data_IF_703362764702
#
_entry.id   IF_703362764702
#
_cell.length_a   1.000
_cell.length_b   1.000
_cell.length_c   1.000
_cell.angle_alpha   90.00
_cell.angle_beta   90.00
_cell.angle_gamma   90.00
#
_symmetry.space_group_name_H-M   'P 1'
#
loop_
_entity.id
_entity.type
_entity.pdbx_description
1 polymer ?
#
# COMPACT_ATOMS: atom_id res chain seq x y z
N UNK A 1 -20.73 -3.54 -34.13
CA UNK A 1 -19.04 -3.52 -33.44
C UNK A 1 -19.37 -3.11 -32.08
N UNK A 2 -18.58 -4.26 -31.96
CA UNK A 2 -18.84 -4.65 -30.27
C UNK A 2 -17.90 -3.57 -29.60
N UNK A 3 -17.81 -2.83 -28.25
CA UNK A 3 -17.11 -1.51 -27.48
C UNK A 3 -16.12 -3.10 -26.86
N UNK A 4 -14.84 -2.45 -27.51
CA UNK A 4 -13.66 -3.16 -26.96
C UNK A 4 -13.34 -2.57 -25.56
N UNK A 5 -13.90 -1.63 -25.09
CA UNK A 5 -13.20 0.13 -24.31
C UNK A 5 -12.94 -0.71 -23.20
N UNK A 6 -13.66 -1.96 -22.12
CA UNK A 6 -13.33 -2.26 -21.06
C UNK A 6 -12.53 -2.68 -20.64
N UNK A 7 -11.58 -4.16 -21.87
CA UNK A 7 -10.45 -4.82 -21.97
C UNK A 7 -9.37 -3.54 -21.72
N UNK A 8 -9.38 -2.55 -22.34
CA UNK A 8 -8.12 -1.69 -22.28
C UNK A 8 -7.71 -1.15 -20.91
N UNK A 9 -8.66 -0.60 -20.09
CA UNK A 9 -8.38 0.02 -18.91
C UNK A 9 -7.70 -1.09 -17.89
N UNK A 10 -8.59 -1.80 -17.88
CA UNK A 10 -7.92 -3.29 -16.81
C UNK A 10 -6.67 -3.71 -17.34
N UNK A 11 -6.52 -3.76 -18.54
CA UNK A 11 -5.07 -4.39 -18.83
C UNK A 11 -4.15 -3.41 -19.02
N UNK A 12 -4.49 -1.76 -19.17
CA UNK A 12 -3.91 -0.95 -18.89
C UNK A 12 -3.08 -0.74 -17.39
N UNK A 13 -4.25 -1.07 -16.83
CA UNK A 13 -3.78 -1.27 -15.29
C UNK A 13 -2.83 -1.89 -14.98
N UNK A 14 -3.00 -3.37 -15.46
CA UNK A 14 -2.23 -4.42 -14.38
C UNK A 14 -0.99 -4.35 -15.15
N UNK A 15 -0.81 -3.62 -16.62
CA UNK A 15 0.60 -3.79 -17.12
C UNK A 15 1.30 -2.72 -16.89
N UNK A 16 0.92 -1.46 -16.93
CA UNK A 16 1.73 -0.33 -16.66
C UNK A 16 1.36 0.10 -15.14
N UNK A 17 0.11 0.50 -14.60
CA UNK A 17 0.04 1.25 -12.94
C UNK A 17 1.04 0.00 -11.90
N UNK A 18 0.52 -1.10 -12.12
CA UNK A 18 -0.22 -1.87 -10.71
C UNK A 18 1.62 -2.72 -10.88
N UNK A 19 2.72 -2.77 -11.70
CA UNK A 19 4.03 -2.94 -11.61
C UNK A 19 4.61 -2.05 -10.59
N UNK A 20 4.93 -0.48 -11.42
CA UNK A 20 4.98 0.58 -10.54
C UNK A 20 4.73 0.58 -9.40
N UNK A 21 3.74 0.50 -8.66
CA UNK A 21 3.01 0.63 -7.18
C UNK A 21 3.44 -0.69 -6.32
N UNK A 22 3.53 -1.54 -7.34
CA UNK A 22 4.05 -2.95 -6.43
C UNK A 22 5.72 -2.53 -5.78
N UNK A 23 6.09 -1.93 -7.11
CA UNK A 23 8.02 -1.35 -6.65
C UNK A 23 8.36 -0.29 -5.75
N UNK A 24 7.12 0.90 -6.12
CA UNK A 24 6.94 1.61 -4.83
C UNK A 24 6.55 1.10 -3.16
N UNK A 25 5.87 -0.11 -3.46
CA UNK A 25 5.83 -0.77 -2.37
C UNK A 25 6.74 -1.35 -1.64
N UNK A 26 7.93 -2.24 -2.58
CA UNK A 26 9.32 -3.13 -2.16
C UNK A 26 9.74 -1.71 -1.83
N UNK A 27 10.20 -0.34 -2.60
CA UNK A 27 10.96 1.01 -2.28
C UNK A 27 10.84 1.36 -0.68
N UNK A 28 9.77 1.37 -0.20
CA UNK A 28 9.49 1.57 1.07
C UNK A 28 9.49 0.96 2.01
N UNK A 29 9.38 -0.65 1.72
CA UNK A 29 9.59 -1.99 2.92
C UNK A 29 11.56 -1.65 2.93
N UNK A 30 12.05 -1.79 1.62
CA UNK A 30 12.97 -1.97 1.44
C UNK A 30 13.95 -0.75 2.36
N UNK A 31 13.29 0.56 2.45
CA UNK A 31 13.82 2.15 3.18
C UNK A 31 14.12 1.62 4.45
N UNK A 32 12.57 1.19 5.19
CA UNK A 32 12.55 0.87 6.36
C UNK A 32 13.77 0.19 6.98
N UNK A 33 13.80 -1.05 6.29
CA UNK A 33 14.99 -2.18 6.84
C UNK A 33 16.10 -1.20 6.02
N UNK A 34 16.72 -1.14 5.21
CA UNK A 34 17.92 -0.42 5.39
C UNK A 34 18.12 0.93 6.34
N UNK A 35 17.14 2.00 6.52
CA UNK A 35 17.28 2.34 8.02
C UNK A 35 17.75 1.81 9.13
N UNK A 36 17.50 0.56 9.49
CA UNK A 36 17.23 0.05 10.84
C UNK A 36 18.99 -0.98 10.36
N UNK A 37 19.57 -0.96 9.19
CA UNK A 37 20.91 -0.79 9.10
C UNK A 37 21.74 0.06 10.02
N UNK A 38 21.82 1.07 9.83
CA UNK A 38 22.63 2.47 9.96
C UNK A 38 22.80 1.96 11.56
N UNK A 39 22.28 2.14 12.61
CA UNK A 39 22.65 2.09 13.45
C UNK A 39 23.35 0.60 14.22
N UNK A 40 22.84 -0.37 13.74
CA UNK A 40 23.95 -1.73 13.70
C UNK A 40 25.11 -1.35 13.26
N UNK A 41 25.76 -0.69 12.29
CA UNK A 41 26.85 -0.29 11.18
C UNK A 41 27.72 0.33 12.06
N UNK A 42 26.88 1.33 13.07
CA UNK A 42 27.54 2.04 14.13
C UNK A 42 27.48 1.78 15.45
N UNK A 43 27.81 0.49 15.78
CA UNK A 43 27.29 0.00 17.02
C UNK A 43 26.79 0.48 17.90
N UNK A 44 25.37 0.74 17.56
CA UNK A 44 24.88 2.22 18.70
C UNK A 44 23.83 1.20 19.96
N UNK A 45 23.87 1.62 20.76
CA UNK A 45 23.09 1.09 21.89
C UNK A 45 21.58 0.43 21.31
N UNK A 46 21.33 -1.12 21.90
CA UNK A 46 19.69 -1.72 21.62
C UNK A 46 18.73 -0.66 21.62
N UNK A 47 18.51 0.23 22.40
CA UNK A 47 17.79 1.30 22.87
C UNK A 47 17.54 2.17 21.37
N UNK A 48 18.42 2.73 20.71
CA UNK A 48 18.70 3.51 19.78
C UNK A 48 18.09 2.44 18.28
N UNK A 49 18.34 0.85 18.29
CA UNK A 49 18.23 0.04 17.38
C UNK A 49 16.41 0.32 17.25
N UNK A 50 16.03 -0.09 18.85
CA UNK A 50 14.25 -0.21 19.10
C UNK A 50 13.59 0.89 18.63
N UNK A 51 14.44 2.15 18.71
CA UNK A 51 13.74 3.32 18.48
C UNK A 51 13.71 3.68 16.70
N UNK A 52 14.77 2.97 16.01
CA UNK A 52 14.81 3.33 14.52
C UNK A 52 13.95 1.90 14.03
N UNK A 53 13.34 0.88 14.58
CA UNK A 53 12.65 0.24 14.31
C UNK A 53 11.26 0.13 14.72
N UNK A 54 10.68 0.79 15.61
CA UNK A 54 9.68 1.44 16.18
C UNK A 54 9.29 2.35 14.73
N UNK A 55 10.09 3.46 14.51
CA UNK A 55 10.39 4.44 13.59
C UNK A 55 10.06 3.74 12.40
N UNK A 56 10.68 2.88 11.83
CA UNK A 56 10.11 1.96 10.70
C UNK A 56 8.84 1.02 10.24
N UNK A 57 8.50 1.22 11.43
CA UNK A 57 6.86 0.20 11.44
C UNK A 57 5.68 1.90 11.01
N UNK A 58 6.32 3.03 11.92
CA UNK A 58 5.14 3.57 11.68
C UNK A 58 5.67 4.54 9.99
N UNK A 59 6.90 4.02 9.31
CA UNK A 59 6.76 4.77 8.30
C UNK A 59 6.16 3.95 7.56
N UNK A 60 6.00 2.66 7.42
CA UNK A 60 4.95 1.93 6.50
C UNK A 60 3.95 2.55 7.09
N UNK A 61 3.54 2.11 7.70
CA UNK A 61 1.92 2.14 7.91
C UNK A 61 1.43 3.72 7.56
N UNK A 62 2.29 5.11 7.79
CA UNK A 62 2.10 6.02 7.08
C UNK A 62 2.16 6.31 5.37
N UNK A 63 2.82 5.38 5.00
CA UNK A 63 3.05 5.21 3.12
C UNK A 63 1.75 4.40 2.55
N UNK A 64 1.40 3.24 3.49
CA UNK A 64 0.36 2.18 3.05
C UNK A 64 -0.93 3.04 3.37
N UNK A 65 -1.13 3.64 3.94
CA UNK A 65 -2.81 4.48 4.51
C UNK A 65 -2.62 5.59 3.51
N UNK A 66 -1.40 6.53 3.55
CA UNK A 66 -1.35 7.83 2.83
C UNK A 66 -1.30 7.24 0.95
N UNK A 67 -1.00 6.30 1.03
CA UNK A 67 -1.31 5.63 -0.58
C UNK A 67 -3.09 5.36 -0.88
N UNK A 68 -3.83 4.94 -0.01
CA UNK A 68 -5.41 4.62 -0.69
C UNK A 68 -6.18 6.04 -0.63
N UNK A 69 -4.96 7.37 0.07
CA UNK A 69 -6.09 8.23 -0.19
C UNK A 69 -5.78 9.39 -1.19
N UNK A 70 -4.41 9.13 -1.32
CA UNK A 70 -3.40 10.06 -2.59
C UNK A 70 -3.94 9.63 -3.74
N UNK A 71 -4.74 10.71 -4.52
CA UNK A 71 -4.93 10.84 -6.02
C UNK A 71 -6.42 10.22 -6.08
N UNK A 72 -6.57 10.38 -7.47
CA UNK A 72 -8.13 9.85 -8.39
C UNK A 72 -8.27 8.43 -7.69
N UNK A 73 -7.28 7.71 -8.18
CA UNK A 73 -7.46 6.01 -7.78
C UNK A 73 -6.64 5.36 -6.86
N UNK A 74 -7.22 4.68 -5.90
CA UNK A 74 -6.83 4.30 -4.51
C UNK A 74 -5.38 3.57 -4.97
N UNK A 75 -4.25 3.07 -4.66
CA UNK A 75 -3.49 2.43 -4.61
C UNK A 75 -2.88 1.25 -3.41
N UNK A 76 -3.58 -0.16 -3.50
CA UNK A 76 -3.59 -0.95 -3.35
C UNK A 76 -2.47 -2.04 -2.94
N UNK A 77 -1.69 -1.59 -3.84
CA UNK A 77 -0.42 -2.50 -3.80
C UNK A 77 0.77 -2.31 -2.86
N UNK A 78 0.40 -1.02 -2.27
CA UNK A 78 1.53 -0.64 -1.09
C UNK A 78 1.00 -1.15 0.16
N UNK A 79 -0.23 -0.96 0.56
CA UNK A 79 -0.70 -1.62 1.88
C UNK A 79 -0.40 -2.83 1.94
N UNK A 80 -0.64 -3.92 0.71
CA UNK A 80 -0.43 -5.37 0.40
C UNK A 80 0.97 -5.67 0.88
N UNK A 81 1.90 -5.03 0.05
CA UNK A 81 3.35 -5.29 0.37
C UNK A 81 3.94 -4.56 1.70
N UNK A 82 3.40 -3.85 2.23
CA UNK A 82 3.66 -3.45 3.45
C UNK A 82 3.00 -4.46 4.86
N UNK A 83 2.06 -5.24 4.61
CA UNK A 83 1.45 -6.44 5.08
C UNK A 83 1.95 -7.41 5.36
N UNK A 84 2.32 -7.38 3.90
CA UNK A 84 3.65 -8.87 3.43
C UNK A 84 4.81 -8.68 4.01
N UNK A 85 5.49 -7.64 4.03
CA UNK A 85 6.54 -7.54 4.79
C UNK A 85 6.82 -7.28 6.43
N UNK A 86 5.85 -6.56 6.83
CA UNK A 86 5.29 -7.04 8.50
C UNK A 86 5.25 -8.09 9.06
N UNK A 87 4.52 -9.05 7.98
CA UNK A 87 4.34 -10.26 8.51
C UNK A 87 5.89 -11.19 8.51
N UNK A 88 7.01 -10.96 7.28
CA UNK A 88 7.94 -11.38 7.17
C UNK A 88 8.73 -11.34 8.49
N UNK A 89 8.97 -9.89 9.04
CA UNK A 89 9.49 -9.77 9.91
C UNK A 89 8.91 -10.58 11.69
N UNK A 90 7.55 -10.58 11.22
CA UNK A 90 6.97 -11.50 12.76
C UNK A 90 7.54 -13.19 12.36
N UNK A 91 7.30 -13.55 11.21
CA UNK A 91 8.24 -14.36 11.24
C UNK A 91 9.49 -15.09 11.34
N UNK A 92 10.50 -14.17 11.01
CA UNK A 92 12.01 -14.23 11.15
C UNK A 92 11.74 -14.22 12.73
N UNK A 93 11.35 -13.24 13.60
CA UNK A 93 11.30 -13.27 15.14
C UNK A 93 10.95 -13.93 16.02
N UNK A 94 10.33 -15.14 14.95
CA UNK A 94 9.46 -16.13 15.51
C UNK A 94 11.03 -17.63 16.11
N UNK A 95 12.22 -17.54 15.00
CA UNK A 95 13.39 -18.33 15.39
C UNK A 95 14.19 -17.54 14.72
N UNK A 96 14.67 -16.10 15.86
CA UNK A 96 15.73 -14.77 15.52
C UNK A 96 17.15 -15.33 15.95
N UNK A 97 17.56 -15.12 14.94
CA UNK A 97 19.93 -15.59 14.41
C UNK A 97 19.98 -15.07 15.89
N UNK A 98 21.25 -15.88 16.47
CA UNK A 98 21.76 -15.42 17.32
C UNK A 98 22.57 -13.66 17.63
N UNK A 99 22.56 -12.98 16.46
CA UNK A 99 23.07 -11.52 16.70
C UNK A 99 21.64 -10.99 17.41
N UNK A 100 20.72 -11.57 16.90
CA UNK A 100 19.57 -10.90 17.81
C UNK A 100 19.48 -11.50 18.99
N UNK A 101 19.73 -12.34 19.54
CA UNK A 101 19.42 -13.21 21.01
C UNK A 101 20.37 -12.40 22.11
N UNK A 102 21.55 -12.08 21.16
CA UNK A 102 22.73 -11.20 22.07
C UNK A 102 22.49 -9.99 21.94
N UNK A 103 21.56 -8.96 21.19
CA UNK A 103 21.82 -8.00 21.21
C UNK A 103 20.27 -7.67 21.78
N UNK A 104 18.89 -8.34 22.04
CA UNK A 104 18.17 -7.91 22.65
C UNK A 104 17.33 -8.70 23.76
N UNK A 105 16.67 -8.20 24.74
CA UNK A 105 16.15 -9.25 26.09
C UNK A 105 15.19 -9.92 24.81
N UNK A 106 14.60 -11.05 25.71
CA UNK A 106 13.18 -11.79 24.77
C UNK A 106 12.39 -10.96 25.10
N UNK A 107 12.10 -10.01 25.98
CA UNK A 107 10.91 -9.53 25.87
C UNK A 107 10.58 -8.69 24.85
N UNK A 108 11.71 -7.77 24.25
CA UNK A 108 11.91 -7.16 23.55
C UNK A 108 11.28 -7.69 21.90
N UNK A 109 12.17 -8.91 21.68
CA UNK A 109 12.13 -9.93 20.78
C UNK A 109 10.17 -9.96 20.67
N UNK A 110 9.26 -10.71 21.54
CA UNK A 110 8.30 -10.39 21.79
C UNK A 110 7.37 -9.45 21.46
N UNK A 111 7.64 -8.49 21.82
CA UNK A 111 6.85 -7.37 21.53
C UNK A 111 6.85 -6.73 19.93
N UNK A 112 8.07 -6.69 19.49
CA UNK A 112 8.02 -6.62 18.24
C UNK A 112 7.89 -8.01 16.65
N UNK A 113 7.74 -9.02 17.69
CA UNK A 113 7.48 -10.20 17.03
C UNK A 113 5.64 -9.94 17.02
N UNK A 114 4.83 -9.46 18.07
CA UNK A 114 3.42 -9.25 18.15
C UNK A 114 3.16 -7.96 17.58
N UNK A 115 3.83 -6.85 17.71
CA UNK A 115 3.52 -5.71 17.05
C UNK A 115 4.02 -6.04 15.89
N UNK A 116 4.44 -6.51 14.68
CA UNK A 116 4.66 -7.23 13.37
C UNK A 116 3.60 -7.61 12.39
N UNK A 117 3.49 -8.63 13.61
CA UNK A 117 2.02 -9.52 13.51
C UNK A 117 0.58 -9.11 13.19
N UNK A 118 0.45 -7.64 14.40
CA UNK A 118 -0.35 -7.01 14.61
C UNK A 118 -0.99 -6.10 13.72
N UNK A 119 0.49 -5.43 12.94
CA UNK A 119 1.04 -4.17 12.31
C UNK A 119 0.47 -5.38 10.65
N UNK A 120 0.71 -6.53 10.14
CA UNK A 120 0.44 -6.85 9.18
C UNK A 120 -1.04 -7.22 9.11
N UNK A 121 -1.50 -7.91 10.06
CA UNK A 121 -3.23 -7.77 10.06
C UNK A 121 -4.19 -6.72 10.09
N UNK A 122 -3.62 -5.50 10.61
CA UNK A 122 -4.01 -4.48 10.23
C UNK A 122 -4.16 -4.06 8.98
N UNK A 123 -3.03 -3.74 8.32
CA UNK A 123 -2.43 -3.71 6.82
C UNK A 123 -3.77 -4.69 5.71
N UNK A 124 -3.25 -5.88 6.14
CA UNK A 124 -4.57 -6.94 5.27
C UNK A 124 -5.76 -5.97 5.08
N UNK A 125 -6.25 -6.04 6.45
CA UNK A 125 -8.07 -5.99 6.51
C UNK A 125 -7.79 -4.59 6.40
N UNK A 126 -7.38 -3.22 6.60
CA UNK A 126 -7.13 -1.88 5.91
C UNK A 126 -6.81 -2.02 3.84
N UNK A 127 -6.04 -3.12 3.50
CA UNK A 127 -6.54 -3.30 2.14
C UNK A 127 -7.47 -3.42 1.86
N UNK A 128 -8.33 -4.93 2.33
CA UNK A 128 -9.00 -5.35 1.40
C UNK A 128 -10.42 -4.91 2.24
N UNK A 129 -10.48 -4.10 3.04
CA UNK A 129 -11.61 -3.51 3.15
C UNK A 129 -12.04 -2.50 2.56
N UNK A 130 -10.68 -0.99 2.82
CA UNK A 130 -10.83 -0.19 1.96
C UNK A 130 -11.06 -0.65 0.06
N UNK A 131 -10.06 -1.86 0.08
CA UNK A 131 -10.66 -2.56 -1.44
C UNK A 131 -11.97 -2.71 -1.86
N UNK A 132 -12.82 -3.27 -0.48
CA UNK A 132 -14.27 -3.79 -1.06
C UNK A 132 -15.29 -2.21 -0.96
N UNK A 133 -15.02 -1.68 -0.27
CA UNK A 133 -15.71 -0.59 0.15
C UNK A 133 -15.37 0.73 -1.13
N UNK A 134 -14.38 0.20 -1.80
CA UNK A 134 -14.23 1.37 -3.00
C UNK A 134 -14.74 0.39 -3.81
N UNK A 135 -14.72 -0.75 -4.18
CA UNK A 135 -15.77 -1.60 -5.08
C UNK A 135 -17.56 -1.32 -5.00
N UNK A 136 -17.71 -1.56 -3.67
CA UNK A 136 -19.34 -1.29 -3.06
C UNK A 136 -19.31 0.22 -3.37
N UNK A 137 -18.95 1.22 -3.40
CA UNK A 137 -19.05 3.04 -3.61
C UNK A 137 -19.09 3.01 -5.10
N UNK A 138 -18.69 1.94 -6.12
CA UNK A 138 -19.28 2.00 -7.50
C UNK A 138 -18.25 2.98 -8.37
N UNK A 139 -16.84 3.36 -7.69
CA UNK A 139 -15.79 4.04 -8.03
C UNK A 139 -15.08 3.02 -9.24
N UNK A 140 -15.39 2.08 -9.66
CA UNK A 140 -14.81 1.15 -10.89
C UNK A 140 -15.28 1.44 -12.11
N UNK A 141 -16.13 2.30 -11.92
CA UNK A 141 -17.11 2.63 -13.36
C UNK A 141 -16.38 4.02 -14.02
N UNK A 142 -14.89 3.83 -14.31
CA UNK A 142 -14.94 4.92 -15.60
C UNK A 142 -15.66 4.12 -16.58
N UNK A 143 -17.04 5.22 -16.91
CA UNK A 143 -18.19 5.07 -17.83
C UNK A 143 -19.01 6.07 -17.80
N UNK A 144 -18.45 6.95 -17.20
CA UNK A 144 -19.04 8.21 -17.43
C UNK A 144 -18.43 9.61 -18.30
N UNK A 145 -19.16 8.86 -19.73
CA UNK A 145 -19.29 9.55 -21.30
C UNK A 145 -20.12 9.49 -21.94
N UNK A 146 -21.24 9.12 -21.70
CA UNK A 146 -22.34 9.37 -22.75
C UNK A 146 -23.82 10.11 -21.87
N UNK A 147 -23.46 11.38 -21.74
CA UNK A 147 -24.80 12.24 -20.90
C UNK A 147 -24.70 13.59 -21.42
N UNK A 148 -23.65 14.22 -22.45
CA UNK A 148 -23.53 15.40 -22.67
C UNK A 148 -23.57 16.02 -24.25
N UNK A 149 -24.19 14.80 -24.97
CA UNK A 149 -24.12 14.95 -26.67
C UNK A 149 -25.61 15.38 -26.37
N UNK A 150 -26.48 15.04 -25.95
CA UNK A 150 -27.92 14.95 -26.31
C UNK A 150 -28.88 16.27 -25.37
N UNK A 151 -28.13 17.25 -25.51
CA UNK A 151 -28.51 18.75 -25.16
C UNK A 151 -28.21 19.59 -26.00
N UNK A 152 -27.47 19.68 -27.17
CA UNK A 152 -26.78 20.38 -28.16
C UNK A 152 -27.51 19.97 -29.72
N UNK A 153 -27.87 18.95 -29.81
CA UNK A 153 -28.16 18.23 -31.10
C UNK A 153 -29.90 18.79 -31.34
N UNK A 154 -30.55 19.23 -30.35
CA UNK A 154 -32.43 19.45 -29.75
C UNK A 154 -32.10 21.15 -30.40
N UNK A 155 -31.43 22.08 -30.16
CA UNK A 155 -31.72 23.78 -29.72
C UNK A 155 -31.45 24.51 -31.18
N UNK A 156 -30.92 24.03 -32.31
CA UNK A 156 -30.61 24.24 -33.60
C UNK A 156 -31.56 24.47 -34.38
N UNK A 157 -33.08 24.02 -34.24
CA UNK A 157 -34.12 24.54 -35.13
C UNK A 157 -34.53 26.30 -35.31
N UNK A 158 -33.54 26.76 -36.26
CA UNK A 158 -33.92 28.26 -36.57
C UNK A 158 -35.22 28.57 -37.18
N UNK A 159 -36.10 29.72 -36.57
CA UNK A 159 -37.04 30.30 -36.97
C UNK A 159 -36.52 30.95 -38.51
N UNK A 160 -36.94 30.64 -39.68
CA UNK A 160 -36.66 31.95 -40.58
C UNK A 160 -38.18 32.16 -41.34
N UNK A 161 -39.20 33.12 -40.61
CA UNK A 161 -39.88 33.67 -41.41
C UNK A 161 -39.53 35.43 -42.23
#
# INVERSE_FOLDING_TARGET
NVDSSDGTSLLEFWIFRFPFSIHAGWIVAASAVNINVVPVSRDASALTQIGVATFGFVWVVIFAVSSTFVGKSPEFAIPGVGSWATLAIALELNDPSDLILNTFDESVIRSFKIASFSLSGFLFVWCIGFGIYQFVRGQCIVGGSKRTIESDGLRGGYHIS
#
